data_IF_373016132674
#
_entry.id   IF_373016132674
#
_cell.length_a   1.000
_cell.length_b   1.000
_cell.length_c   1.000
_cell.angle_alpha   90.00
_cell.angle_beta   90.00
_cell.angle_gamma   90.00
#
_symmetry.space_group_name_H-M   'P 1'
#
loop_
_entity.id
_entity.type
_entity.pdbx_description
1 polymer ?
#
# COMPACT_ATOMS: atom_id res chain seq x y z
N UNK A 1 11.88 -15.15 -2.74
CA UNK A 1 11.39 -15.21 -4.34
C UNK A 1 11.96 -14.05 -4.97
N UNK A 2 13.07 -13.56 -5.86
CA UNK A 2 13.92 -13.18 -6.11
C UNK A 2 13.40 -11.41 -6.75
N UNK A 3 13.36 -10.50 -6.29
CA UNK A 3 12.67 -9.02 -6.92
C UNK A 3 12.30 -9.47 -8.47
N UNK A 4 12.93 -9.59 -9.13
CA UNK A 4 12.56 -10.15 -10.27
C UNK A 4 11.44 -10.42 -10.86
N UNK A 5 11.17 -11.50 -10.01
CA UNK A 5 9.29 -11.77 -9.63
C UNK A 5 8.44 -11.31 -9.47
N UNK A 6 8.91 -10.71 -8.47
CA UNK A 6 7.75 -9.33 -8.08
C UNK A 6 7.44 -8.01 -8.78
N UNK A 7 9.00 -7.65 -9.98
CA UNK A 7 8.84 -6.71 -10.37
C UNK A 7 8.09 -6.94 -11.81
N UNK A 8 8.38 -8.53 -12.28
CA UNK A 8 7.69 -9.21 -13.30
C UNK A 8 6.07 -9.49 -13.15
N UNK A 9 5.75 -9.90 -11.91
CA UNK A 9 4.68 -9.62 -11.59
C UNK A 9 3.52 -8.77 -11.70
N UNK A 10 4.37 -6.97 -11.27
CA UNK A 10 3.66 -6.13 -11.33
C UNK A 10 3.94 -5.58 -13.35
N UNK A 11 4.62 -6.24 -13.73
CA UNK A 11 5.02 -5.54 -14.97
C UNK A 11 3.83 -6.55 -15.77
N UNK A 12 3.50 -7.53 -15.30
CA UNK A 12 2.33 -8.29 -15.71
C UNK A 12 0.95 -7.92 -15.50
N UNK A 13 0.90 -7.25 -14.18
CA UNK A 13 -0.25 -6.52 -13.59
C UNK A 13 -0.73 -4.75 -14.31
N UNK A 14 0.77 -4.48 -15.26
CA UNK A 14 0.70 -3.56 -16.49
C UNK A 14 0.43 -3.99 -17.75
N UNK A 15 -0.11 -5.27 -17.81
CA UNK A 15 -0.43 -5.49 -18.97
C UNK A 15 -1.75 -4.60 -19.30
N UNK A 16 -2.20 -4.24 -20.44
CA UNK A 16 -2.90 -3.05 -20.64
C UNK A 16 -4.13 -4.24 -21.16
N UNK A 17 -5.04 -4.64 -20.09
CA UNK A 17 -6.49 -5.35 -19.67
C UNK A 17 -7.09 -3.91 -21.04
N UNK A 18 -7.30 -4.36 -22.19
CA UNK A 18 -8.29 -4.18 -23.21
C UNK A 18 -9.23 -3.49 -22.50
N UNK A 19 -9.79 -2.60 -22.62
CA UNK A 19 -10.71 -1.90 -21.96
C UNK A 19 -12.10 -2.50 -22.35
N UNK A 20 -13.34 -3.30 -21.99
CA UNK A 20 -14.51 -3.67 -22.62
C UNK A 20 -14.97 -2.59 -23.26
N UNK A 21 -15.32 -2.63 -24.72
CA UNK A 21 -15.62 -1.61 -25.43
C UNK A 21 -17.03 -1.77 -24.87
N UNK A 22 -17.45 -0.50 -24.41
CA UNK A 22 -18.15 0.30 -23.87
C UNK A 22 -18.82 0.71 -25.26
N UNK A 23 -19.69 0.29 -25.92
CA UNK A 23 -20.53 0.63 -27.27
C UNK A 23 -21.02 2.47 -27.02
N UNK A 24 -20.82 2.49 -26.71
CA UNK A 24 -21.49 4.29 -27.08
C UNK A 24 -22.40 4.46 -27.95
N UNK A 25 -23.59 3.85 -27.40
CA UNK A 25 -25.11 4.41 -28.00
C UNK A 25 -25.42 5.60 -27.33
N UNK A 26 -25.34 6.51 -28.39
CA UNK A 26 -25.54 7.86 -27.92
C UNK A 26 -27.12 8.52 -27.75
N UNK A 27 -27.29 9.05 -27.28
CA UNK A 27 -28.72 10.52 -27.74
C UNK A 27 -30.20 9.95 -27.46
N UNK A 28 -30.64 10.75 -26.48
CA UNK A 28 -32.24 10.49 -26.78
C UNK A 28 -32.54 10.89 -25.17
N UNK A 29 -32.73 12.63 -24.70
CA UNK A 29 -33.49 12.80 -24.04
C UNK A 29 -35.27 11.98 -23.69
N UNK A 30 -35.92 11.81 -22.88
CA UNK A 30 -37.28 12.70 -22.40
C UNK A 30 -37.87 11.82 -21.33
N UNK A 31 -38.81 12.23 -20.85
CA UNK A 31 -39.70 12.72 -19.51
C UNK A 31 -40.83 11.36 -19.87
N UNK A 32 -41.16 11.52 -18.01
CA UNK A 32 -43.01 11.03 -18.16
C UNK A 32 -43.41 9.95 -18.09
N UNK A 33 -44.11 9.41 -17.37
CA UNK A 33 -45.05 8.92 -17.23
C UNK A 33 -45.08 7.79 -16.37
N UNK A 34 -46.16 7.55 -15.12
CA UNK A 34 -46.19 6.31 -14.43
C UNK A 34 -46.58 5.19 -14.86
N UNK A 35 -47.15 4.35 -13.94
CA UNK A 35 -47.82 2.93 -14.11
C UNK A 35 -47.35 1.69 -13.34
N UNK A 36 -48.43 0.81 -12.53
CA UNK A 36 -48.00 -0.05 -11.37
C UNK A 36 -47.90 -1.24 -11.90
N UNK A 37 -47.10 -2.54 -11.49
CA UNK A 37 -46.94 -3.64 -12.52
C UNK A 37 -46.05 -3.82 -13.87
N UNK A 38 -45.35 -4.95 -12.94
CA UNK A 38 -44.23 -5.37 -14.23
C UNK A 38 -42.97 -5.91 -14.27
N UNK A 39 -42.42 -6.52 -13.94
CA UNK A 39 -41.17 -7.35 -14.24
C UNK A 39 -39.97 -6.85 -13.49
N UNK A 40 -39.26 -7.07 -12.13
CA UNK A 40 -38.29 -6.95 -11.29
C UNK A 40 -37.18 -7.46 -12.53
N UNK A 41 -36.84 -6.07 -13.39
CA UNK A 41 -35.89 -6.23 -14.22
C UNK A 41 -34.58 -6.32 -13.27
N UNK A 42 -34.14 -7.16 -12.61
CA UNK A 42 -32.46 -7.19 -12.01
C UNK A 42 -31.68 -6.86 -12.98
N UNK A 43 -31.50 -5.77 -13.51
CA UNK A 43 -30.54 -5.10 -14.17
C UNK A 43 -29.87 -4.13 -13.54
N UNK A 44 -28.45 -4.69 -13.19
CA UNK A 44 -27.54 -4.15 -13.19
C UNK A 44 -26.67 -4.31 -12.03
N UNK A 45 -27.09 -4.74 -10.92
CA UNK A 45 -26.31 -5.48 -9.72
C UNK A 45 -25.37 -6.52 -9.50
N UNK A 46 -24.32 -6.40 -10.70
CA UNK A 46 -23.50 -7.62 -10.99
C UNK A 46 -22.12 -7.19 -10.03
N UNK A 47 -21.63 -6.41 -9.96
CA UNK A 47 -20.33 -5.89 -9.96
C UNK A 47 -19.86 -4.73 -8.62
N UNK A 48 -20.27 -4.87 -8.04
CA UNK A 48 -20.54 -4.08 -5.90
C UNK A 48 -19.88 -5.34 -5.45
N UNK A 49 -19.92 -6.78 -5.45
CA UNK A 49 -19.21 -7.58 -4.79
C UNK A 49 -18.40 -8.58 -5.41
N UNK A 50 -18.27 -8.44 -7.14
CA UNK A 50 -17.45 -9.29 -7.92
C UNK A 50 -16.27 -8.90 -8.39
N UNK A 51 -15.84 -10.07 -8.72
CA UNK A 51 -13.80 -10.22 -8.53
C UNK A 51 -13.49 -8.72 -9.10
N UNK A 52 -13.93 -7.70 -9.98
CA UNK A 52 -13.84 -6.52 -10.33
C UNK A 52 -13.10 -5.75 -9.16
N UNK A 53 -13.32 -5.66 -8.13
CA UNK A 53 -13.30 -4.85 -7.09
C UNK A 53 -11.88 -5.53 -6.27
N UNK A 54 -11.75 -6.87 -6.52
CA UNK A 54 -10.24 -7.76 -5.95
C UNK A 54 -9.30 -7.49 -7.06
N UNK A 55 -9.71 -7.42 -8.25
CA UNK A 55 -8.69 -7.37 -9.17
C UNK A 55 -8.04 -5.63 -9.30
N UNK A 56 -8.93 -4.77 -8.94
CA UNK A 56 -8.68 -2.96 -8.70
C UNK A 56 -7.54 -2.98 -7.57
N UNK A 57 -8.15 -3.96 -6.47
CA UNK A 57 -7.24 -3.80 -4.85
C UNK A 57 -6.26 -4.59 -5.38
N UNK A 58 -5.86 -5.81 -6.69
CA UNK A 58 -4.60 -6.38 -6.81
C UNK A 58 -3.75 -5.31 -7.81
N UNK A 59 -4.56 -4.70 -8.53
CA UNK A 59 -3.94 -3.84 -9.11
C UNK A 59 -2.84 -2.78 -8.38
N UNK A 60 -3.60 -1.97 -6.71
CA UNK A 60 -2.93 -1.40 -6.49
C UNK A 60 -1.71 -1.75 -5.26
N UNK A 61 -1.94 -3.29 -4.99
CA UNK A 61 -1.16 -4.21 -4.17
C UNK A 61 0.44 -4.36 -5.17
N UNK A 62 -0.01 -4.09 -6.58
CA UNK A 62 1.04 -4.23 -7.21
C UNK A 62 1.82 -2.99 -7.41
N UNK A 63 0.77 -1.92 -7.71
CA UNK A 63 1.88 -0.68 -7.39
C UNK A 63 2.33 0.09 -6.50
N UNK A 64 1.76 -0.69 -5.22
CA UNK A 64 2.25 -0.63 -3.70
C UNK A 64 3.54 -0.84 -3.10
N UNK A 65 3.85 -2.67 -3.87
CA UNK A 65 4.51 -3.22 -3.72
C UNK A 65 6.09 -2.83 -4.48
N UNK A 66 5.52 -2.46 -5.80
CA UNK A 66 6.95 -1.51 -6.98
C UNK A 66 7.61 -0.53 -6.30
N UNK A 67 5.94 0.35 -6.08
CA UNK A 67 6.86 1.77 -5.77
C UNK A 67 7.34 1.91 -4.28
N UNK A 68 7.00 1.02 -3.55
CA UNK A 68 7.36 0.83 -2.00
C UNK A 68 8.91 0.69 -1.98
N UNK A 69 8.83 -0.99 -3.08
CA UNK A 69 10.06 -2.02 -2.68
C UNK A 69 11.12 -0.68 -3.69
N UNK A 70 11.54 -0.39 -5.00
CA UNK A 70 11.75 0.68 -5.78
C UNK A 70 12.84 1.60 -5.21
N UNK A 71 11.44 2.43 -4.49
CA UNK A 71 11.76 3.75 -3.79
C UNK A 71 12.97 3.44 -2.50
N UNK A 72 13.11 2.56 -2.05
CA UNK A 72 13.45 2.53 -0.67
C UNK A 72 15.05 1.46 -0.69
N UNK A 73 15.20 0.57 -1.85
CA UNK A 73 15.90 -0.34 -2.36
C UNK A 73 17.44 0.00 -1.60
N UNK A 74 17.95 0.55 -2.21
CA UNK A 74 19.09 1.43 -2.47
C UNK A 74 19.73 1.63 -0.93
N UNK A 75 18.37 2.72 -0.14
CA UNK A 75 18.93 3.44 1.33
C UNK A 75 18.59 1.60 1.88
N UNK A 76 17.80 0.44 2.05
CA UNK A 76 17.65 -0.62 2.74
C UNK A 76 19.35 -1.48 2.73
N UNK A 77 20.26 -0.82 1.46
CA UNK A 77 21.27 -1.32 1.09
C UNK A 77 22.38 -1.36 1.72
N UNK A 78 22.45 0.06 2.38
CA UNK A 78 23.26 0.78 3.10
C UNK A 78 23.28 0.68 4.08
N UNK A 79 22.07 0.53 4.44
CA UNK A 79 21.11 0.22 6.27
C UNK A 79 21.68 -1.55 6.27
N UNK A 80 21.97 -2.71 5.96
CA UNK A 80 21.79 -3.75 5.91
C UNK A 80 22.97 -4.13 5.69
N UNK A 81 24.70 -3.01 5.34
CA UNK A 81 25.83 -3.13 5.54
C UNK A 81 26.46 -4.30 4.33
N UNK A 82 25.69 -4.20 3.30
CA UNK A 82 26.11 -5.35 1.49
C UNK A 82 25.58 -6.04 2.06
N UNK A 83 25.25 -6.99 3.61
CA UNK A 83 24.66 -8.10 3.34
C UNK A 83 23.69 -8.69 2.30
N UNK A 84 23.57 -9.09 1.31
CA UNK A 84 23.14 -9.56 0.33
C UNK A 84 21.43 -10.02 0.92
N UNK A 85 21.71 -11.10 1.51
CA UNK A 85 20.85 -12.06 2.13
C UNK A 85 19.69 -11.35 3.32
N UNK A 86 20.18 -10.59 3.88
CA UNK A 86 19.26 -9.41 4.84
C UNK A 86 18.80 -8.69 4.02
N UNK A 87 19.42 -8.29 3.01
CA UNK A 87 19.01 -6.78 2.54
C UNK A 87 17.77 -7.49 1.53
N UNK A 88 18.08 -8.36 0.89
CA UNK A 88 16.71 -9.09 0.01
C UNK A 88 15.30 -9.35 0.29
N UNK A 89 15.57 -9.82 2.11
CA UNK A 89 14.84 -10.01 2.79
C UNK A 89 13.78 -9.13 3.37
N UNK A 90 14.59 -8.14 3.67
CA UNK A 90 13.76 -6.94 3.87
C UNK A 90 13.58 -5.79 3.17
N UNK A 91 13.63 -5.87 1.90
CA UNK A 91 13.27 -5.35 0.47
C UNK A 91 12.13 -6.16 0.52
N UNK A 92 11.94 -7.65 0.24
CA UNK A 92 10.92 -8.31 0.26
C UNK A 92 9.35 -7.89 0.82
N UNK A 93 10.25 -7.76 2.84
CA UNK A 93 9.13 -7.29 3.60
C UNK A 93 8.23 -6.00 3.64
N UNK A 94 9.52 -5.45 3.00
CA UNK A 94 8.90 -4.21 2.68
C UNK A 94 8.07 -3.75 1.51
N UNK A 95 8.31 -4.61 0.38
CA UNK A 95 7.26 -4.87 -0.62
C UNK A 95 6.01 -5.28 -0.60
N UNK A 96 6.16 -6.44 0.35
CA UNK A 96 4.69 -7.13 1.32
C UNK A 96 3.78 -6.12 1.84
N UNK A 97 4.71 -5.40 2.80
CA UNK A 97 4.24 -4.21 3.76
C UNK A 97 3.36 -2.85 2.84
N UNK A 98 4.24 -2.48 1.93
CA UNK A 98 3.55 -1.49 1.04
C UNK A 98 2.63 -2.14 -0.09
N UNK A 99 2.35 -3.32 -0.72
CA UNK A 99 1.16 -3.54 -1.10
C UNK A 99 0.04 -3.84 -0.03
N UNK A 100 0.28 -4.50 0.78
CA UNK A 100 -0.68 -4.19 2.01
C UNK A 100 -1.23 -2.99 2.16
N UNK A 101 -0.21 -1.71 2.48
CA UNK A 101 -0.47 -0.68 2.56
C UNK A 101 -1.36 0.11 1.59
N UNK A 102 -0.67 0.17 0.21
CA UNK A 102 -1.91 0.83 -1.03
C UNK A 102 -3.18 -0.11 -0.95
N UNK A 103 -3.80 -1.29 -0.42
CA UNK A 103 -4.71 -1.96 -0.44
C UNK A 103 -5.42 -0.66 0.21
N UNK A 104 -4.93 -0.88 1.88
CA UNK A 104 -5.84 -0.18 2.88
C UNK A 104 -5.69 1.30 2.68
N UNK A 105 -4.80 1.93 2.10
CA UNK A 105 -4.67 3.26 1.48
C UNK A 105 -6.28 3.83 0.64
N UNK A 106 -6.13 2.80 -0.30
CA UNK A 106 -7.18 3.06 -1.25
C UNK A 106 -9.02 2.71 -0.40
N UNK A 107 -9.05 2.16 0.23
CA UNK A 107 -10.29 2.17 1.48
C UNK A 107 -10.33 3.16 1.93
N UNK A 108 -9.36 3.57 2.94
CA UNK A 108 -8.86 4.78 4.09
C UNK A 108 -9.21 6.20 3.47
N UNK A 109 -8.55 6.58 2.17
CA UNK A 109 -8.49 7.88 1.58
C UNK A 109 -9.55 7.79 0.37
N UNK A 110 -10.91 8.74 0.81
CA UNK A 110 -11.52 8.52 0.05
C UNK A 110 -11.43 9.98 -0.95
N UNK A 111 -12.56 10.03 -1.83
CA UNK A 111 -12.68 10.88 -2.94
C UNK A 111 -12.48 12.70 -2.46
N UNK A 112 -13.09 12.48 -0.67
CA UNK A 112 -12.96 13.67 -0.18
C UNK A 112 -12.20 14.04 1.16
N UNK A 113 -11.05 12.98 1.39
CA UNK A 113 -10.30 13.04 2.37
C UNK A 113 -9.41 14.28 2.65
N UNK A 114 -9.48 14.62 3.75
CA UNK A 114 -7.81 15.85 4.15
C UNK A 114 -7.25 15.08 4.15
N UNK A 115 -5.99 16.53 3.89
CA UNK A 115 -4.21 16.13 3.69
C UNK A 115 -4.20 15.64 5.04
N UNK A 116 -4.37 15.87 6.06
CA UNK A 116 -3.92 15.28 7.71
C UNK A 116 -4.26 13.70 7.56
N UNK A 117 -5.63 13.48 6.64
CA UNK A 117 -6.05 11.71 6.70
C UNK A 117 -4.91 10.65 6.28
N UNK A 118 -4.05 11.50 5.01
CA UNK A 118 -2.95 10.65 4.12
C UNK A 118 -1.77 11.09 4.78
N UNK A 119 -1.61 11.63 5.20
CA UNK A 119 -0.17 11.68 6.04
C UNK A 119 -0.20 10.43 7.66
N UNK A 120 -1.63 10.73 8.31
CA UNK A 120 -1.96 10.17 9.15
C UNK A 120 -2.10 8.72 8.86
N UNK A 121 -2.23 7.86 7.79
CA UNK A 121 -2.19 6.81 7.32
C UNK A 121 -0.98 6.21 7.04
N UNK A 122 0.21 6.81 6.49
CA UNK A 122 1.30 6.93 6.15
C UNK A 122 2.56 6.61 7.50
N UNK A 123 1.97 7.50 8.67
CA UNK A 123 2.73 8.02 9.57
C UNK A 123 2.31 6.54 10.33
N UNK A 124 1.34 6.45 10.43
CA UNK A 124 0.84 4.54 11.14
C UNK A 124 1.66 3.49 11.08
N UNK A 125 1.37 3.25 9.50
CA UNK A 125 2.00 1.97 9.19
C UNK A 125 3.85 2.01 8.91
N UNK A 126 4.91 3.18 8.61
CA UNK A 126 5.75 3.13 8.95
C UNK A 126 6.21 2.96 10.53
N UNK A 127 5.24 3.83 11.35
CA UNK A 127 5.63 3.71 13.10
C UNK A 127 5.39 2.26 13.12
N UNK A 128 4.49 1.53 12.86
CA UNK A 128 4.28 0.02 12.78
C UNK A 128 5.19 -0.98 12.39
N UNK A 129 6.06 -0.09 11.46
CA UNK A 129 7.20 -1.34 10.62
C UNK A 129 8.49 -0.78 12.15
N UNK A 130 8.47 0.60 11.98
CA UNK A 130 9.64 0.91 13.02
C UNK A 130 9.63 -0.12 14.25
N UNK A 131 8.51 -0.19 14.72
CA UNK A 131 8.28 -0.77 16.33
C UNK A 131 8.67 -2.62 15.79
N UNK A 132 8.58 -2.96 14.79
CA UNK A 132 9.02 -4.30 14.34
C UNK A 132 10.20 -4.65 13.96
N UNK A 133 10.61 -3.54 13.51
CA UNK A 133 12.56 -3.57 13.08
C UNK A 133 13.45 -3.66 14.64
N UNK A 134 13.26 -2.95 15.67
CA UNK A 134 13.45 -2.71 16.70
C UNK A 134 14.01 -4.02 17.06
N UNK A 135 15.72 -4.31 16.85
CA UNK A 135 16.25 -5.44 17.26
C UNK A 135 16.75 -5.14 18.99
N UNK A 136 16.87 -5.85 19.61
CA UNK A 136 16.92 -5.94 21.32
C UNK A 136 18.89 -6.33 21.45
N UNK A 137 19.63 -5.32 21.52
CA UNK A 137 20.65 -6.03 21.55
C UNK A 137 20.98 -7.19 22.69
N UNK A 138 22.12 -7.70 22.71
CA UNK A 138 22.83 -9.01 23.78
C UNK A 138 23.12 -8.02 25.02
N UNK A 139 23.43 -6.73 25.63
CA UNK A 139 23.72 -6.10 26.60
C UNK A 139 22.82 -6.11 27.79
N UNK A 140 21.39 -6.27 26.69
CA UNK A 140 19.85 -6.05 28.06
C UNK A 140 19.49 -7.23 28.37
N UNK A 141 19.39 -7.43 30.33
CA UNK A 141 18.07 -8.21 30.26
C UNK A 141 17.24 -8.53 30.25
N UNK A 142 16.33 -9.78 30.05
CA UNK A 142 15.32 -9.87 29.62
C UNK A 142 14.00 -9.49 30.69
N UNK A 143 14.09 -9.53 32.04
CA UNK A 143 12.96 -9.31 32.65
C UNK A 143 13.74 -8.82 34.33
N UNK A 144 13.27 -7.41 34.30
CA UNK A 144 12.91 -6.48 33.44
C UNK A 144 13.71 -5.57 32.71
N UNK A 145 13.42 -5.41 31.07
CA UNK A 145 14.02 -4.47 30.07
C UNK A 145 15.11 -3.99 30.82
N UNK A 146 16.21 -4.22 31.01
CA UNK A 146 17.35 -3.25 31.42
C UNK A 146 18.14 -3.15 30.47
N UNK A 147 18.82 -2.19 29.82
CA UNK A 147 19.89 -2.13 28.78
C UNK A 147 20.87 -1.43 30.00
N UNK A 148 22.12 -1.50 30.34
CA UNK A 148 22.92 -0.71 30.82
C UNK A 148 23.75 -0.15 29.85
N UNK A 149 24.45 1.60 30.15
CA UNK A 149 24.43 1.92 30.94
C UNK A 149 23.05 2.65 31.92
N UNK A 150 22.25 3.25 30.90
CA UNK A 150 21.46 4.20 31.24
C UNK A 150 19.98 3.54 32.12
N UNK A 151 19.51 2.37 32.01
CA UNK A 151 19.20 1.59 32.86
C UNK A 151 17.23 1.96 32.33
N UNK A 152 17.17 2.47 31.20
CA UNK A 152 16.55 2.68 30.40
C UNK A 152 15.59 1.67 29.74
N UNK A 153 14.55 1.68 29.53
CA UNK A 153 13.44 0.72 28.45
C UNK A 153 13.93 0.94 27.00
N UNK A 154 13.98 1.75 26.66
CA UNK A 154 14.89 2.07 25.32
C UNK A 154 16.34 2.92 25.14
N UNK A 155 17.37 1.94 25.01
CA UNK A 155 18.16 2.14 25.17
C UNK A 155 18.52 3.03 23.28
N UNK A 156 19.25 4.49 23.76
CA UNK A 156 19.49 5.24 22.12
C UNK A 156 20.25 4.52 20.82
N UNK A 157 21.09 3.14 20.87
CA UNK A 157 20.66 2.44 19.87
C UNK A 157 19.80 1.60 19.09
N UNK A 158 18.81 1.51 19.85
CA UNK A 158 17.71 1.03 19.71
C UNK A 158 16.38 1.92 19.11
N UNK A 159 16.22 3.19 19.64
CA UNK A 159 15.64 4.31 18.97
C UNK A 159 16.41 4.94 18.20
N UNK A 160 18.06 4.65 17.55
CA UNK A 160 18.33 5.14 16.45
C UNK A 160 18.37 4.04 15.66
N UNK A 161 18.12 2.83 15.81
CA UNK A 161 17.40 2.16 14.64
C UNK A 161 16.03 1.70 14.55
N UNK A 162 15.14 2.19 15.37
CA UNK A 162 13.78 2.26 14.97
C UNK A 162 13.28 4.07 14.43
N UNK A 163 14.20 4.75 14.94
CA UNK A 163 13.97 5.83 14.10
C UNK A 163 14.38 5.79 12.31
N UNK A 164 15.49 5.10 12.34
CA UNK A 164 15.68 4.76 10.87
C UNK A 164 15.06 3.97 10.57
N UNK A 165 14.33 2.95 11.02
CA UNK A 165 13.46 1.96 10.22
C UNK A 165 12.34 2.62 9.71
N UNK A 166 11.68 4.06 10.89
CA UNK A 166 10.54 4.70 10.80
C UNK A 166 10.65 5.59 9.47
N UNK A 167 11.85 6.20 9.38
CA UNK A 167 12.20 6.94 7.94
C UNK A 167 12.45 6.03 6.51
N UNK A 168 13.19 4.99 6.71
CA UNK A 168 13.04 4.26 5.34
C UNK A 168 11.84 3.40 4.98
N UNK A 169 10.49 3.16 6.21
CA UNK A 169 9.26 3.11 6.17
C UNK A 169 8.25 4.43 5.48
N UNK A 170 8.57 5.36 6.04
CA UNK A 170 7.94 6.58 5.71
C UNK A 170 8.17 7.12 4.31
N UNK A 171 9.60 6.31 3.61
CA UNK A 171 9.78 6.99 2.30
C UNK A 171 9.12 6.06 1.87
N UNK A 172 9.36 4.42 1.77
CA UNK A 172 8.58 3.82 1.56
C UNK A 172 7.09 3.50 1.33
N UNK A 173 6.32 4.19 2.30
CA UNK A 173 4.73 4.28 2.08
C UNK A 173 4.67 5.33 1.53
N UNK A 174 5.64 6.82 1.88
CA UNK A 174 4.77 7.78 0.93
C UNK A 174 5.28 7.68 -0.91
N UNK A 175 5.81 6.68 -0.79
CA UNK A 175 6.14 6.85 -2.34
C UNK A 175 5.04 5.60 -2.86
N UNK A 176 4.66 4.98 -1.94
CA UNK A 176 3.09 3.36 -2.36
C UNK A 176 2.13 4.66 -2.21
N UNK A 177 1.94 5.69 -1.44
CA UNK A 177 0.60 6.60 -1.66
C UNK A 177 0.69 7.38 -2.98
N UNK A 178 2.11 8.00 -2.86
CA UNK A 178 2.01 8.89 -4.09
C UNK A 178 1.97 8.23 -5.97
N UNK A 179 2.41 6.93 -5.74
CA UNK A 179 1.78 6.07 -6.59
C UNK A 179 0.37 5.61 -7.12
N UNK A 180 -0.12 5.67 -5.74
CA UNK A 180 -1.77 5.14 -5.99
C UNK A 180 -2.43 6.40 -6.61
N UNK A 181 -1.91 7.45 -5.81
CA UNK A 181 -2.37 9.08 -5.95
C UNK A 181 -2.51 9.72 -7.43
N UNK A 182 -1.53 9.06 -7.89
CA UNK A 182 -0.87 9.28 -9.34
C UNK A 182 -1.80 8.21 -10.21
N UNK A 183 -2.05 6.65 -10.05
CA UNK A 183 -2.36 6.24 -10.79
C UNK A 183 -4.42 6.16 -10.46
N UNK A 184 -4.68 6.78 -9.28
CA UNK A 184 -5.96 7.41 -9.55
C UNK A 184 -6.13 8.65 -10.66
N UNK A 185 -5.40 9.50 -10.34
CA UNK A 185 -5.68 10.66 -11.29
C UNK A 185 -5.47 9.98 -13.22
N UNK A 186 -4.62 9.33 -13.31
CA UNK A 186 -5.03 9.09 -14.33
C UNK A 186 -6.31 7.80 -14.84
N UNK A 187 -6.97 7.49 -13.89
CA UNK A 187 -8.23 6.55 -14.24
C UNK A 187 -7.44 5.22 -14.34
N UNK A 188 -6.59 4.67 -13.78
CA UNK A 188 -5.86 2.99 -13.65
C UNK A 188 -6.57 2.61 -13.09
N UNK A 189 -7.18 3.31 -11.54
CA UNK A 189 -7.75 3.00 -10.50
C UNK A 189 -8.67 3.83 -10.18
N UNK A 190 -9.97 3.21 -9.31
CA UNK A 190 -11.20 3.68 -9.20
C UNK A 190 -10.65 4.03 -7.51
N UNK A 191 -11.54 5.27 -6.91
CA UNK A 191 -11.29 5.09 -5.55
C UNK A 191 -13.02 4.93 -5.35
N UNK A 192 -12.98 3.94 -4.12
CA UNK A 192 -14.13 3.21 -3.31
C UNK A 192 -15.04 5.21 -3.04
N UNK A 193 -16.16 4.68 -3.74
CA UNK A 193 -17.03 6.31 -3.76
C UNK A 193 -17.77 5.82 -1.67
N UNK A 194 -17.55 6.95 -1.11
CA UNK A 194 -17.95 7.15 0.44
C UNK A 194 -19.61 7.17 0.35
#
# INVERSE_FOLDING_TARGET
MPLTALVGLAALALAPGRPPLVARRGGGARMSGGGPNGASGHGGDADVFGGAQRLESLKAAALGAASGGLACAPVALVAAGFDLATWEFDVDTLALASALFAITYRYTVREDASPMLRQGAVGAFALSRAGAAVRVPDTCAPAPLRCEPYGLYLDPTMLAQGAAAALVGACAFGAAAAAVDYACTRGWLRRVRG
#
